data_IF_341637137464
#
_entry.id   IF_341637137464
#
_cell.length_a   1.000
_cell.length_b   1.000
_cell.length_c   1.000
_cell.angle_alpha   90.00
_cell.angle_beta   90.00
_cell.angle_gamma   90.00
#
_symmetry.space_group_name_H-M   'P 1'
#
loop_
_entity.id
_entity.type
_entity.pdbx_description
1 polymer ?
#
# COMPACT_ATOMS: atom_id res chain seq x y z
N UNK A 1 12.60 14.86 21.69
CA UNK A 1 12.42 15.46 20.65
C UNK A 1 11.58 16.16 20.68
N UNK A 2 11.38 17.27 20.39
CA UNK A 2 9.99 17.97 19.84
C UNK A 2 9.92 18.44 18.80
N UNK A 3 8.74 17.30 17.62
CA UNK A 3 8.52 18.18 16.64
C UNK A 3 7.91 19.33 16.28
N UNK A 4 8.25 20.03 15.23
CA UNK A 4 7.50 20.90 14.70
C UNK A 4 6.15 20.80 13.92
N UNK A 5 4.62 21.58 13.91
CA UNK A 5 3.71 21.45 13.53
C UNK A 5 3.63 21.10 12.20
N UNK A 6 2.64 20.58 11.70
CA UNK A 6 2.58 20.48 10.02
C UNK A 6 2.23 22.08 9.81
N UNK A 7 2.63 22.71 8.72
CA UNK A 7 2.48 24.14 7.85
C UNK A 7 3.27 24.93 8.91
N UNK A 8 4.39 24.98 9.89
CA UNK A 8 5.10 25.61 10.91
C UNK A 8 7.28 25.57 10.24
N UNK A 9 7.43 26.71 10.57
CA UNK A 9 8.93 27.24 10.23
C UNK A 9 9.44 25.67 11.00
N UNK A 10 10.55 24.45 10.54
CA UNK A 10 10.80 23.50 10.78
C UNK A 10 10.23 22.27 11.02
N UNK A 11 9.10 22.52 10.18
CA UNK A 11 8.18 20.81 9.79
C UNK A 11 9.16 20.40 9.14
N UNK A 12 9.27 18.71 9.13
CA UNK A 12 9.98 17.95 8.61
C UNK A 12 9.79 17.76 6.65
N UNK A 13 8.22 18.10 6.61
CA UNK A 13 7.48 18.17 5.56
C UNK A 13 6.62 18.97 4.78
N UNK A 14 6.85 19.30 4.06
CA UNK A 14 5.88 20.66 3.35
C UNK A 14 5.17 19.87 2.66
N UNK A 15 3.85 20.10 3.18
CA UNK A 15 2.43 19.15 2.84
C UNK A 15 2.21 19.92 1.55
N UNK A 16 1.57 19.29 0.53
CA UNK A 16 1.00 20.11 -0.52
C UNK A 16 -0.62 20.58 -0.60
N UNK A 17 -1.35 21.04 -0.96
CA UNK A 17 -2.30 21.80 -0.36
C UNK A 17 -3.63 20.35 -0.86
N UNK A 18 -3.40 19.59 -1.86
CA UNK A 18 -4.13 18.60 -2.18
C UNK A 18 -3.16 17.46 -2.73
N UNK A 19 -3.51 16.38 -2.77
CA UNK A 19 -2.65 14.79 -3.12
C UNK A 19 -3.51 14.56 -4.07
N UNK A 20 -3.21 13.32 -5.17
CA UNK A 20 -3.88 13.04 -6.02
C UNK A 20 -3.80 11.49 -5.80
N UNK A 21 -4.61 10.36 -6.76
CA UNK A 21 -3.74 9.11 -6.50
C UNK A 21 -3.06 9.19 -7.42
N UNK A 22 -2.38 7.56 -7.24
CA UNK A 22 -1.64 7.05 -7.45
C UNK A 22 -1.67 6.24 -8.40
N UNK A 23 -1.72 6.13 -9.59
CA UNK A 23 -2.01 5.15 -10.71
C UNK A 23 -1.27 5.02 -12.15
N UNK A 24 -0.85 3.77 -11.87
CA UNK A 24 -0.31 3.70 -13.47
C UNK A 24 1.44 4.27 -13.05
N UNK A 25 1.69 3.90 -11.68
CA UNK A 25 3.39 4.81 -11.67
C UNK A 25 3.17 6.51 -11.81
N UNK A 26 1.64 7.09 -11.94
CA UNK A 26 1.76 8.48 -12.14
C UNK A 26 0.79 8.85 -10.92
N UNK A 27 0.76 10.42 -10.48
CA UNK A 27 -0.31 11.59 -9.78
C UNK A 27 -1.59 11.56 -10.49
N UNK A 28 -2.88 10.87 -9.97
CA UNK A 28 -3.79 10.96 -11.56
C UNK A 28 -4.63 11.80 -10.40
N UNK A 29 -5.06 13.32 -10.80
CA UNK A 29 -6.40 13.90 -10.00
C UNK A 29 -7.89 12.46 -10.30
N UNK A 30 -9.06 12.72 -9.43
CA UNK A 30 -9.96 11.76 -9.55
C UNK A 30 -11.24 12.12 -10.60
N UNK A 31 -11.35 11.47 -10.93
CA UNK A 31 -12.30 11.94 -12.15
C UNK A 31 -13.28 12.66 -12.17
N UNK A 32 -14.02 12.80 -10.79
CA UNK A 32 -14.88 13.91 -10.53
C UNK A 32 -14.38 15.19 -10.21
N UNK A 33 -12.83 15.05 -10.01
CA UNK A 33 -12.42 16.35 -9.50
C UNK A 33 -12.82 17.15 -8.12
N UNK A 34 -13.46 15.57 -7.32
CA UNK A 34 -13.39 15.93 -5.73
C UNK A 34 -12.26 15.46 -4.81
N UNK A 35 -12.40 16.34 -4.22
CA UNK A 35 -11.29 16.28 -2.52
C UNK A 35 -11.85 16.56 -1.27
N UNK A 36 -11.33 15.69 0.02
CA UNK A 36 -12.03 15.35 1.28
C UNK A 36 -10.98 16.47 2.13
N UNK A 37 -10.84 17.30 2.88
CA UNK A 37 -10.44 17.19 3.83
C UNK A 37 -9.40 16.70 4.70
N UNK A 38 -8.19 16.66 4.55
CA UNK A 38 -7.38 15.43 6.00
C UNK A 38 -7.38 16.54 6.88
N UNK A 39 -7.63 15.58 8.12
CA UNK A 39 -7.48 16.63 9.13
C UNK A 39 -6.51 16.10 10.30
N UNK A 40 -5.39 16.92 10.85
CA UNK A 40 -4.46 15.99 11.63
C UNK A 40 -5.37 15.85 12.93
N UNK A 41 -5.36 14.94 13.61
CA UNK A 41 -5.73 14.81 15.09
C UNK A 41 -4.71 15.41 16.31
N UNK A 42 -3.37 16.08 15.77
CA UNK A 42 -2.62 16.79 16.66
C UNK A 42 -3.07 18.44 16.96
N UNK A 43 -3.59 18.88 16.15
CA UNK A 43 -4.54 20.33 16.55
C UNK A 43 -6.17 20.50 15.87
N UNK A 44 -6.44 19.31 15.19
CA UNK A 44 -7.67 19.05 14.99
C UNK A 44 -8.08 20.13 13.58
N UNK A 45 -7.02 20.50 12.79
CA UNK A 45 -7.06 21.47 11.75
C UNK A 45 -6.82 20.66 10.58
N UNK A 46 -7.23 20.95 9.37
CA UNK A 46 -7.00 21.13 8.00
C UNK A 46 -5.86 21.26 7.77
N UNK A 47 -4.88 20.33 7.64
CA UNK A 47 -3.21 20.53 6.99
C UNK A 47 -2.93 20.38 5.20
N UNK A 48 -4.08 19.41 4.67
CA UNK A 48 -3.98 19.33 3.10
C UNK A 48 -5.57 19.09 2.41
N UNK A 49 -5.83 18.42 1.33
CA UNK A 49 -6.93 17.58 1.21
C UNK A 49 -6.33 16.35 0.03
N UNK A 50 -7.29 15.23 0.14
CA UNK A 50 -6.55 13.95 -0.64
C UNK A 50 -8.18 14.04 -1.45
N UNK A 51 -7.55 13.08 -2.55
CA UNK A 51 -8.78 12.69 -3.86
C UNK A 51 -10.17 11.49 -3.14
N UNK A 52 -11.26 12.57 -3.71
CA UNK A 52 -12.71 11.47 -3.55
C UNK A 52 -12.64 11.03 -4.11
N UNK A 53 -12.00 9.77 -4.35
CA UNK A 53 -12.45 8.99 -5.68
C UNK A 53 -13.77 8.40 -5.81
N UNK A 54 -13.97 7.60 -6.56
CA UNK A 54 -15.37 7.02 -6.71
C UNK A 54 -14.96 5.66 -7.39
N UNK A 55 -15.85 4.68 -8.05
CA UNK A 55 -15.96 3.39 -8.99
C UNK A 55 -14.86 3.56 -9.78
N UNK A 56 -15.20 4.90 -10.24
CA UNK A 56 -14.69 5.37 -11.73
C UNK A 56 -12.96 5.21 -11.28
N UNK A 57 -12.59 5.94 -10.87
CA UNK A 57 -10.89 5.57 -10.57
C UNK A 57 -10.28 4.63 -10.19
N UNK A 58 -11.27 3.87 -9.56
CA UNK A 58 -11.12 2.55 -8.95
C UNK A 58 -11.25 1.08 -10.18
N UNK A 59 -11.93 1.36 -11.26
CA UNK A 59 -11.70 0.95 -12.39
C UNK A 59 -10.06 1.03 -13.12
N UNK A 60 -10.20 2.43 -13.22
CA UNK A 60 -8.69 2.82 -13.84
C UNK A 60 -7.78 2.56 -13.33
N UNK A 61 -7.69 2.31 -12.25
CA UNK A 61 -6.29 1.60 -11.03
C UNK A 61 -6.04 -0.41 -11.47
N UNK A 62 -7.49 -0.94 -11.52
CA UNK A 62 -7.62 -1.83 -11.87
C UNK A 62 -7.10 -2.31 -13.50
N UNK A 63 -7.52 -1.19 -13.94
CA UNK A 63 -6.78 -1.36 -15.61
C UNK A 63 -5.59 -1.39 -15.98
N UNK A 64 -4.64 -0.52 -15.06
CA UNK A 64 -3.51 -0.42 -14.92
C UNK A 64 -3.10 -1.71 -14.09
N UNK A 65 -3.37 -2.07 -13.28
CA UNK A 65 -3.02 -3.43 -12.43
C UNK A 65 -3.12 -4.28 -13.35
N UNK A 66 -4.20 -4.85 -14.19
CA UNK A 66 -4.71 -5.85 -15.38
C UNK A 66 -3.40 -5.83 -16.45
N UNK A 67 -2.87 -4.44 -16.81
CA UNK A 67 -2.09 -4.69 -18.27
C UNK A 67 -0.60 -4.82 -17.69
N UNK A 68 0.04 -4.55 -16.10
CA UNK A 68 1.19 -4.78 -15.63
C UNK A 68 1.29 -5.87 -15.10
N UNK A 69 0.27 -6.96 -14.89
CA UNK A 69 0.54 -8.02 -13.95
C UNK A 69 1.22 -9.10 -15.27
N UNK A 70 0.74 -8.96 -16.55
CA UNK A 70 1.44 -10.40 -17.76
C UNK A 70 3.02 -10.02 -17.29
N UNK A 71 3.46 -9.12 -16.92
CA UNK A 71 4.72 -8.97 -17.15
C UNK A 71 5.33 -9.04 -15.89
N UNK A 72 4.64 -8.23 -14.61
CA UNK A 72 5.36 -8.43 -13.24
C UNK A 72 4.93 -10.16 -12.64
N UNK A 73 3.83 -10.35 -13.10
CA UNK A 73 3.86 -12.01 -11.92
C UNK A 73 4.79 -13.09 -12.93
N UNK A 74 5.03 -12.85 -13.80
CA UNK A 74 6.52 -13.64 -14.37
C UNK A 74 8.06 -13.01 -14.38
N UNK A 75 8.38 -12.20 -13.17
CA UNK A 75 9.47 -11.46 -13.00
C UNK A 75 9.75 -12.65 -12.01
N UNK A 76 11.25 -12.88 -12.00
CA UNK A 76 11.55 -14.04 -11.28
C UNK A 76 11.83 -13.58 -9.53
N UNK A 77 11.53 -14.84 -8.81
CA UNK A 77 11.62 -14.20 -7.56
C UNK A 77 12.76 -13.57 -7.00
N UNK A 78 14.26 -13.85 -7.65
CA UNK A 78 15.40 -12.49 -7.33
C UNK A 78 15.29 -11.16 -7.62
N UNK A 79 14.36 -11.00 -8.79
CA UNK A 79 14.45 -9.57 -8.91
C UNK A 79 13.46 -9.13 -7.93
N UNK A 80 12.16 -9.59 -7.67
CA UNK A 80 11.15 -9.46 -6.96
C UNK A 80 11.50 -9.16 -5.61
N UNK A 81 12.42 -10.44 -5.14
CA UNK A 81 12.74 -10.22 -3.63
C UNK A 81 13.43 -8.96 -3.84
N UNK A 82 14.96 -8.27 -4.50
CA UNK A 82 15.63 -7.49 -4.88
C UNK A 82 15.07 -5.93 -4.50
N UNK A 83 13.27 -5.94 -5.27
CA UNK A 83 12.59 -4.62 -5.14
C UNK A 83 11.84 -4.63 -3.86
N UNK A 84 11.98 -5.68 -2.74
CA UNK A 84 11.33 -5.84 -1.36
C UNK A 84 12.70 -5.22 -0.56
N UNK A 85 14.06 -5.97 -0.83
CA UNK A 85 14.53 -5.56 -0.12
C UNK A 85 15.26 -3.64 -0.37
N UNK A 86 15.00 -3.49 -1.37
CA UNK A 86 15.35 -2.21 -1.85
C UNK A 86 14.35 -0.84 -1.51
N UNK A 87 13.03 -1.38 -1.09
CA UNK A 87 11.81 -0.81 -0.75
C UNK A 87 12.40 -1.00 0.77
N UNK A 88 12.53 -1.73 1.52
CA UNK A 88 12.82 -1.84 3.05
C UNK A 88 14.08 -0.93 3.30
N UNK A 89 15.10 -0.57 2.49
CA UNK A 89 16.38 0.20 2.39
C UNK A 89 15.88 1.68 2.38
N UNK A 90 15.08 1.60 1.10
CA UNK A 90 14.79 3.30 0.83
C UNK A 90 13.53 3.78 2.48
N UNK A 91 12.69 3.14 3.01
CA UNK A 91 12.16 3.26 4.26
C UNK A 91 13.38 3.58 5.30
N UNK A 92 14.46 2.56 5.04
CA UNK A 92 15.53 2.66 6.47
C UNK A 92 16.05 3.99 6.09
N UNK A 93 16.34 4.56 5.34
CA UNK A 93 17.32 6.16 5.14
C UNK A 93 16.17 6.95 5.31
N UNK A 94 14.61 7.33 5.16
CA UNK A 94 13.73 7.77 5.89
C UNK A 94 12.76 7.55 7.12
N UNK A 95 13.42 6.93 7.49
CA UNK A 95 12.83 6.90 8.91
C UNK A 95 12.01 8.08 9.82
N UNK A 96 13.01 8.73 9.92
CA UNK A 96 12.62 10.37 10.81
C UNK A 96 11.63 10.89 9.83
N UNK A 97 11.54 11.37 8.40
CA UNK A 97 10.29 11.52 7.61
C UNK A 97 9.53 10.76 7.50
N UNK A 98 9.06 9.77 7.32
CA UNK A 98 8.04 8.83 7.75
C UNK A 98 7.43 8.98 8.91
N UNK A 99 7.97 8.48 9.77
CA UNK A 99 7.75 8.49 10.85
C UNK A 99 6.51 9.96 11.24
N UNK A 100 7.34 11.26 11.41
CA UNK A 100 6.55 12.49 10.57
C UNK A 100 5.79 12.58 9.83
N UNK A 101 5.36 12.23 8.98
CA UNK A 101 4.26 11.61 8.46
C UNK A 101 3.19 10.99 9.10
N UNK A 102 3.38 9.74 9.57
CA UNK A 102 2.71 8.99 10.21
C UNK A 102 2.08 9.52 11.26
N UNK A 103 2.74 10.38 12.33
CA UNK A 103 2.33 11.27 13.37
C UNK A 103 1.58 12.08 12.97
N UNK A 104 1.65 13.32 12.03
CA UNK A 104 0.96 13.90 11.62
C UNK A 104 -0.28 13.56 11.09
N UNK A 105 -0.71 12.64 10.21
CA UNK A 105 -1.76 12.19 9.73
C UNK A 105 -2.39 11.30 10.71
N UNK A 106 -1.80 10.52 11.48
CA UNK A 106 -2.74 9.90 12.64
C UNK A 106 -3.02 10.29 14.02
N UNK A 107 -1.92 10.92 14.34
CA UNK A 107 -1.88 11.74 15.65
C UNK A 107 -1.09 11.06 16.56
N UNK A 108 -0.57 9.88 16.22
CA UNK A 108 0.41 9.05 17.18
C UNK A 108 1.56 9.57 17.57
N UNK A 109 2.44 9.63 19.06
CA UNK A 109 3.06 10.49 19.87
C UNK A 109 4.48 9.45 18.74
N UNK A 110 5.62 9.64 18.39
CA UNK A 110 6.40 10.47 17.42
C UNK A 110 7.18 9.52 18.10
N UNK A 111 7.24 8.92 19.25
CA UNK A 111 8.35 8.27 20.08
C UNK A 111 8.14 6.56 19.26
N UNK A 112 6.86 6.33 18.58
CA UNK A 112 6.09 5.13 18.50
C UNK A 112 6.21 4.96 17.28
N UNK A 113 6.11 6.13 16.26
CA UNK A 113 6.32 5.70 14.82
C UNK A 113 8.10 5.80 14.64
N UNK A 114 8.96 6.40 15.34
CA UNK A 114 10.23 6.47 14.65
C UNK A 114 10.54 4.88 15.47
N UNK A 115 10.64 4.51 17.07
CA UNK A 115 11.25 3.29 17.13
C UNK A 115 10.26 2.21 16.97
N UNK A 116 9.03 2.10 16.88
CA UNK A 116 8.44 0.86 16.05
C UNK A 116 7.79 0.82 14.92
N UNK A 117 6.89 1.92 14.39
CA UNK A 117 5.99 1.45 12.82
C UNK A 117 6.87 1.50 11.49
N UNK A 118 7.58 2.33 11.71
CA UNK A 118 8.63 2.58 10.33
C UNK A 118 9.52 1.51 11.05
N UNK A 119 10.53 1.05 11.98
CA UNK A 119 11.24 0.03 11.90
C UNK A 119 10.98 -1.45 11.40
N UNK A 120 9.59 -1.55 11.95
CA UNK A 120 8.63 -3.06 11.99
C UNK A 120 8.25 -3.17 10.54
N UNK A 121 7.86 -1.96 9.53
CA UNK A 121 7.47 -2.12 8.39
C UNK A 121 8.80 -2.02 7.89
N UNK A 122 10.33 -1.56 7.50
CA UNK A 122 11.38 -2.08 7.20
C UNK A 122 11.27 -3.90 7.44
N UNK A 123 12.06 -4.21 8.64
CA UNK A 123 12.01 -5.39 8.80
C UNK A 123 10.41 -6.35 7.83
N UNK A 124 9.22 -5.93 8.19
CA UNK A 124 8.84 -6.66 7.19
C UNK A 124 8.64 -6.97 5.86
N UNK A 125 9.19 -5.74 5.22
CA UNK A 125 9.52 -5.83 3.57
C UNK A 125 10.72 -6.71 3.74
N UNK A 126 11.96 -6.66 4.63
CA UNK A 126 13.55 -7.69 4.46
C UNK A 126 12.66 -9.00 4.53
N UNK A 127 12.00 -9.43 5.89
CA UNK A 127 11.57 -10.52 6.01
C UNK A 127 10.62 -11.34 4.62
N UNK A 128 9.83 -10.72 4.23
CA UNK A 128 8.84 -10.95 2.97
C UNK A 128 9.81 -10.87 1.97
N UNK A 129 11.02 -10.58 1.84
CA UNK A 129 11.90 -10.65 0.21
C UNK A 129 12.92 -11.94 0.56
N UNK A 130 13.40 -12.67 2.11
CA UNK A 130 13.81 -13.52 2.84
C UNK A 130 12.52 -14.98 2.39
N UNK A 131 11.32 -14.77 2.58
CA UNK A 131 10.28 -15.48 2.59
C UNK A 131 10.50 -16.24 0.86
N UNK A 132 10.16 -15.04 -0.05
CA UNK A 132 10.10 -15.16 -1.47
C UNK A 132 11.82 -15.92 -1.88
N UNK A 133 12.59 -16.04 -1.13
CA UNK A 133 13.99 -16.68 -1.60
C UNK A 133 14.26 -18.48 -1.04
N UNK A 134 13.36 -18.28 0.06
CA UNK A 134 12.82 -19.97 0.88
C UNK A 134 11.74 -19.93 0.50
N UNK A 135 10.62 -20.12 -0.18
CA UNK A 135 9.67 -20.28 -0.50
C UNK A 135 9.80 -21.86 -1.53
N UNK A 136 9.60 -23.20 -1.24
CA UNK A 136 9.88 -24.23 -2.08
C UNK A 136 8.29 -24.78 -2.27
N UNK A 137 8.81 -25.09 -3.36
CA UNK A 137 7.21 -26.29 -4.12
C UNK A 137 6.67 -27.24 -3.40
N UNK A 138 6.28 -28.32 -4.10
CA UNK A 138 6.03 -29.51 -3.52
C UNK A 138 6.64 -30.42 -4.37
N UNK A 139 7.09 -31.82 -4.42
CA UNK A 139 7.27 -32.99 -5.11
C UNK A 139 7.09 -34.18 -4.70
N UNK A 140 5.91 -35.01 -5.17
CA UNK A 140 5.87 -36.33 -5.05
C UNK A 140 5.70 -37.57 -5.75
N UNK A 141 6.45 -38.42 -5.85
CA UNK A 141 5.79 -39.70 -6.76
C UNK A 141 4.62 -40.13 -6.36
N UNK A 142 3.96 -40.20 -7.23
CA UNK A 142 2.22 -40.87 -7.10
C UNK A 142 2.60 -42.44 -7.47
N UNK A 143 3.15 -42.79 -8.43
CA UNK A 143 3.48 -44.09 -8.97
C UNK A 143 4.91 -44.11 -9.51
N UNK A 144 4.96 -45.42 -10.11
CA UNK A 144 6.09 -45.45 -10.79
C UNK A 144 6.83 -44.89 -12.02
N UNK A 145 5.55 -44.27 -12.68
CA UNK A 145 5.99 -43.29 -13.92
C UNK A 145 4.98 -42.36 -13.76
N UNK A 146 4.51 -41.44 -12.77
CA UNK A 146 3.86 -40.63 -12.41
C UNK A 146 4.84 -39.44 -11.36
N UNK A 147 5.04 -38.32 -11.25
CA UNK A 147 5.06 -37.20 -10.53
C UNK A 147 4.29 -35.89 -10.36
N UNK A 148 4.04 -35.46 -9.23
CA UNK A 148 3.64 -34.24 -9.08
C UNK A 148 4.68 -33.14 -8.46
N UNK A 149 4.03 -32.38 -9.28
CA UNK A 149 4.74 -30.83 -8.97
C UNK A 149 3.87 -29.74 -8.36
N UNK A 150 4.30 -28.89 -7.25
CA UNK A 150 3.21 -28.25 -6.81
C UNK A 150 4.02 -26.94 -6.86
N UNK A 151 3.63 -25.79 -7.82
CA UNK A 151 4.35 -24.91 -8.08
C UNK A 151 3.22 -23.56 -7.55
N UNK A 152 3.95 -22.55 -7.10
CA UNK A 152 3.29 -21.66 -6.38
C UNK A 152 2.78 -20.50 -7.70
N UNK A 153 1.99 -19.88 -7.96
CA UNK A 153 1.57 -19.21 -8.78
C UNK A 153 1.16 -17.29 -8.01
N UNK A 154 0.99 -16.46 -8.94
CA UNK A 154 0.39 -14.90 -8.32
C UNK A 154 -1.12 -15.77 -8.58
N UNK A 155 -2.24 -14.87 -7.70
CA UNK A 155 -3.41 -14.61 -7.66
C UNK A 155 -3.53 -14.12 -8.61
N UNK A 156 -2.78 -12.63 -9.05
CA UNK A 156 -3.43 -11.72 -10.38
C UNK A 156 -3.23 -10.42 -9.48
N UNK A 157 -4.36 -9.58 -9.51
CA UNK A 157 -4.39 -8.44 -9.29
C UNK A 157 -5.31 -8.73 -8.05
N UNK A 158 -4.67 -7.88 -6.49
CA UNK A 158 -5.52 -8.37 -5.79
C UNK A 158 -5.88 -6.34 -5.13
N UNK A 159 -7.16 -6.83 -4.36
CA UNK A 159 -7.70 -5.36 -3.79
C UNK A 159 -7.01 -5.11 -2.62
N UNK A 160 -6.75 -4.64 -1.92
CA UNK A 160 -6.24 -4.45 -0.41
C UNK A 160 -7.03 -2.95 0.23
N UNK A 161 -7.20 -3.23 1.40
CA UNK A 161 -7.96 -2.01 2.46
C UNK A 161 -7.50 -1.68 4.10
N UNK A 162 -6.85 -0.98 3.93
CA UNK A 162 -5.93 -0.93 5.22
C UNK A 162 -7.08 0.21 6.41
N UNK A 163 -6.98 -0.14 7.51
CA UNK A 163 -7.11 0.78 8.29
C UNK A 163 -6.73 1.92 9.20
N UNK A 164 -6.84 2.90 9.78
CA UNK A 164 -5.95 4.28 10.03
C UNK A 164 -5.00 3.84 10.95
N UNK A 165 -5.40 2.75 11.58
CA UNK A 165 -4.48 2.73 13.36
C UNK A 165 -2.64 2.50 13.05
N UNK A 166 -2.43 2.32 12.06
CA UNK A 166 -1.22 1.61 12.18
C UNK A 166 -1.09 2.25 10.34
N UNK A 167 -0.82 3.25 9.57
CA UNK A 167 -1.33 3.15 8.40
C UNK A 167 0.12 2.50 7.14
N UNK A 168 1.06 3.00 7.39
CA UNK A 168 2.71 2.46 6.44
C UNK A 168 2.59 1.11 7.21
N UNK A 169 2.50 0.57 8.35
CA UNK A 169 2.82 -1.10 9.05
C UNK A 169 1.48 -1.54 8.40
N UNK A 170 0.46 -1.26 8.12
CA UNK A 170 -0.38 -1.98 7.30
C UNK A 170 -0.25 -1.92 5.69
N UNK A 171 -0.55 -1.27 5.17
CA UNK A 171 0.45 -1.32 3.83
C UNK A 171 1.74 -2.14 3.71
N UNK A 172 2.88 -2.15 4.56
CA UNK A 172 3.55 -3.15 4.60
C UNK A 172 3.73 -4.86 4.83
N UNK A 173 2.19 -4.66 5.72
CA UNK A 173 1.92 -6.26 6.24
C UNK A 173 1.18 -6.49 4.64
N UNK A 174 0.23 -5.40 3.98
CA UNK A 174 -0.30 -6.40 2.50
C UNK A 174 0.59 -6.45 1.39
N UNK A 175 1.28 -5.25 1.42
CA UNK A 175 2.20 -5.05 0.02
C UNK A 175 3.03 -5.50 -0.23
N UNK A 176 4.15 -6.32 1.19
CA UNK A 176 5.30 -6.99 1.03
C UNK A 176 4.87 -8.41 0.09
N UNK A 177 4.00 -9.00 1.20
CA UNK A 177 3.73 -10.52 0.93
C UNK A 177 2.98 -10.42 -0.67
N UNK A 178 1.82 -9.30 -1.27
CA UNK A 178 1.66 -9.49 -2.55
C UNK A 178 2.43 -9.19 -3.36
N UNK A 179 3.46 -8.16 -3.74
CA UNK A 179 4.13 -7.78 -4.27
C UNK A 179 5.10 -9.19 -4.55
N UNK A 180 5.86 -9.67 -3.59
CA UNK A 180 6.71 -10.61 -3.65
C UNK A 180 6.25 -11.67 -4.65
N UNK A 181 4.55 -12.25 -3.93
CA UNK A 181 4.46 -13.18 -4.41
C UNK A 181 4.42 -13.08 -5.92
N UNK A 182 4.29 -11.74 -6.52
CA UNK A 182 4.33 -11.27 -8.24
C UNK A 182 2.88 -10.75 -8.04
N UNK A 183 2.16 -10.28 -7.42
CA UNK A 183 0.65 -9.76 -7.61
C UNK A 183 0.90 -8.36 -8.10
N UNK A 184 -0.05 -7.75 -8.56
CA UNK A 184 -0.54 -6.31 -9.18
C UNK A 184 -1.43 -5.67 -7.77
N UNK A 185 -1.11 -4.58 -7.52
CA UNK A 185 -2.26 -4.25 -6.04
C UNK A 185 -2.92 -3.11 -6.50
N UNK A 186 -4.37 -2.93 -5.95
CA UNK A 186 -4.75 -2.02 -5.54
C UNK A 186 -5.48 -1.31 -4.14
N UNK A 187 -4.36 -0.63 -3.88
CA UNK A 187 -4.81 -0.17 -2.54
C UNK A 187 -5.89 0.90 -2.06
N UNK A 188 -6.70 0.66 -1.45
CA UNK A 188 -7.45 2.11 -0.71
C UNK A 188 -6.66 2.04 0.75
N UNK A 189 -6.21 3.04 0.85
CA UNK A 189 -5.85 3.33 2.63
C UNK A 189 -7.52 4.13 3.25
N UNK A 190 -7.28 4.21 4.50
CA UNK A 190 -8.17 4.89 5.48
C UNK A 190 -8.43 6.38 4.83
N UNK A 191 -9.49 6.74 4.82
CA UNK A 191 -9.74 8.23 4.95
C UNK A 191 -9.10 9.59 5.89
N UNK A 192 -9.14 8.38 6.80
CA UNK A 192 -8.30 9.85 8.07
C UNK A 192 -7.19 9.95 8.11
N UNK A 193 -6.30 9.21 7.44
CA UNK A 193 -4.78 8.73 6.87
C UNK A 193 -4.24 8.03 5.56
N UNK A 194 -4.87 8.82 4.97
CA UNK A 194 -4.29 8.65 3.74
C UNK A 194 -3.09 9.36 3.08
N UNK A 195 -2.10 10.37 3.70
CA UNK A 195 -1.41 11.03 3.33
C UNK A 195 0.08 10.27 3.59
N UNK A 196 0.21 9.61 4.65
CA UNK A 196 1.67 9.09 5.37
C UNK A 196 1.51 8.10 3.95
N UNK A 197 0.97 7.22 3.60
CA UNK A 197 0.29 5.98 2.39
C UNK A 197 1.07 7.13 1.00
N UNK A 198 1.07 8.06 1.02
CA UNK A 198 0.89 9.01 -0.77
C UNK A 198 2.08 9.62 -0.50
N UNK A 199 2.78 9.72 0.79
CA UNK A 199 4.24 10.11 0.93
C UNK A 199 5.23 9.27 0.78
N UNK A 200 4.69 7.74 1.62
CA UNK A 200 5.65 6.34 1.05
C UNK A 200 5.85 5.90 -0.39
N UNK A 201 4.33 6.17 -0.88
CA UNK A 201 4.05 5.47 -2.67
C UNK A 201 5.29 6.72 -3.28
N UNK A 202 5.43 8.24 -2.93
CA UNK A 202 5.97 8.82 -3.49
C UNK A 202 8.15 8.60 -3.40
N UNK A 203 8.28 8.09 -2.07
CA UNK A 203 9.12 7.38 -1.92
C UNK A 203 9.89 6.03 -2.76
N UNK A 204 8.47 5.73 -2.73
CA UNK A 204 9.35 3.70 -3.50
C UNK A 204 8.54 3.89 -4.99
N UNK A 205 8.38 4.72 -5.58
CA UNK A 205 7.36 4.76 -6.71
C UNK A 205 8.35 4.14 -7.50
N UNK A 206 10.05 4.97 -7.75
CA UNK A 206 10.85 4.49 -8.99
C UNK A 206 10.98 2.83 -8.70
N UNK A 207 11.11 2.44 -7.70
CA UNK A 207 11.73 0.87 -7.39
C UNK A 207 10.30 -0.26 -8.05
N UNK A 208 9.32 0.17 -8.54
CA UNK A 208 8.22 -0.76 -9.28
C UNK A 208 7.59 -0.24 -10.56
N UNK A 209 7.17 -1.39 -11.26
CA UNK A 209 7.10 -1.23 -12.57
C UNK A 209 5.50 -0.45 -12.21
N UNK A 210 5.36 0.39 -13.31
CA UNK A 210 4.25 1.48 -13.42
C UNK A 210 2.72 0.27 -13.76
N UNK A 211 1.70 0.28 -12.58
CA UNK A 211 0.80 -0.54 -12.53
C UNK A 211 1.08 -1.71 -11.50
N UNK A 212 1.77 -1.91 -11.02
CA UNK A 212 2.21 -3.10 -9.93
C UNK A 212 1.60 -2.55 -8.52
N UNK A 213 2.04 -1.27 -8.23
CA UNK A 213 1.10 -0.69 -6.85
C UNK A 213 0.54 0.48 -7.69
N UNK A 214 -1.00 0.48 -7.19
CA UNK A 214 -1.86 1.50 -7.55
C UNK A 214 -2.25 2.15 -5.59
N UNK A 215 -2.78 3.04 -5.79
CA UNK A 215 -3.05 3.95 -4.52
C UNK A 215 -4.22 4.79 -4.52
N UNK A 216 -5.66 4.43 -4.59
CA UNK A 216 -6.55 4.91 -4.97
C UNK A 216 -7.26 5.54 -3.49
N UNK A 217 -7.24 6.85 -2.89
CA UNK A 217 -8.13 7.66 -1.58
C UNK A 217 -9.24 7.64 -1.96
N UNK A 218 -10.50 7.73 -0.70
CA UNK A 218 -11.60 7.89 -0.84
C UNK A 218 -12.05 7.14 0.54
N UNK A 219 -13.75 7.61 0.65
CA UNK A 219 -14.92 7.20 1.69
C UNK A 219 -15.03 5.29 0.97
N UNK A 220 -15.09 5.26 2.26
CA UNK A 220 -15.46 3.51 2.73
C UNK A 220 -16.32 3.30 1.47
N UNK A 221 -17.65 3.93 1.49
CA UNK A 221 -18.62 3.61 0.37
C UNK A 221 -18.73 4.08 -1.13
N UNK A 222 -17.71 4.55 -1.23
CA UNK A 222 -17.31 5.34 -2.57
C UNK A 222 -16.26 4.91 -3.53
N UNK A 223 -14.81 4.18 -2.59
CA UNK A 223 -14.07 3.88 -3.35
C UNK A 223 -13.58 2.14 -2.84
N UNK A 224 -14.12 2.49 -1.65
CA UNK A 224 -14.10 1.28 -0.72
C UNK A 224 -14.63 -0.16 -1.18
N UNK A 225 -16.07 0.16 -1.22
CA UNK A 225 -17.00 -0.92 -1.61
C UNK A 225 -16.95 -0.96 -2.99
N UNK A 226 -16.75 -0.13 -4.54
CA UNK A 226 -16.64 -0.45 -5.66
C UNK A 226 -15.16 -2.07 -5.02
N UNK A 227 -14.07 -0.88 -4.89
CA UNK A 227 -12.74 -2.13 -4.66
C UNK A 227 -13.59 -3.79 -4.17
N UNK A 228 -13.76 -3.64 -3.04
CA UNK A 228 -13.78 -4.99 -2.14
C UNK A 228 -15.02 -5.75 -3.05
N UNK A 229 -16.11 -5.44 -3.95
CA UNK A 229 -17.00 -5.85 -4.46
C UNK A 229 -16.85 -6.06 -6.08
N UNK A 230 -15.99 -5.71 -6.97
CA UNK A 230 -15.64 -5.58 -7.88
C UNK A 230 -14.77 -7.45 -8.70
N UNK A 231 -15.54 -7.92 -9.04
CA UNK A 231 -15.07 -9.20 -9.91
C UNK A 231 -13.79 -9.40 -10.39
N UNK A 232 -13.39 -7.96 -10.98
CA UNK A 232 -11.99 -7.91 -11.71
C UNK A 232 -10.91 -8.09 -10.54
N UNK A 233 -10.84 -8.69 -9.17
CA UNK A 233 -9.61 -8.30 -8.56
C UNK A 233 -10.10 -10.26 -8.25
N UNK A 234 -8.83 -10.93 -7.88
CA UNK A 234 -8.57 -12.27 -7.58
C UNK A 234 -8.73 -12.74 -6.35
N UNK A 235 -8.27 -11.47 -5.59
CA UNK A 235 -8.50 -11.84 -3.76
C UNK A 235 -8.50 -10.30 -3.04
N UNK A 236 -9.28 -10.14 -2.35
CA UNK A 236 -9.31 -8.37 -1.42
C UNK A 236 -9.06 -9.42 -0.03
N UNK A 237 -8.03 -7.84 0.43
CA UNK A 237 -7.34 -7.99 1.76
C UNK A 237 -7.64 -6.86 2.46
N UNK A 238 -9.18 -7.51 3.54
CA UNK A 238 -9.18 -6.34 4.30
C UNK A 238 -8.77 -6.20 5.68
N UNK A 239 -8.00 -4.96 6.38
CA UNK A 239 -8.25 -5.23 7.79
C UNK A 239 -9.11 -4.05 8.36
N UNK A 240 -9.98 -4.24 9.15
CA UNK A 240 -10.68 -3.23 9.66
C UNK A 240 -11.95 -3.64 10.89
N UNK A 241 -13.10 -2.68 10.81
CA UNK A 241 -13.92 -3.15 11.81
C UNK A 241 -14.22 -5.04 11.50
N UNK A 242 -14.95 -4.99 12.24
CA UNK A 242 -15.78 -6.28 12.14
C UNK A 242 -17.13 -6.16 11.19
N UNK A 243 -17.55 -5.25 11.08
CA UNK A 243 -18.98 -4.57 10.50
C UNK A 243 -18.94 -4.74 9.04
N UNK A 244 -17.93 -4.17 9.24
CA UNK A 244 -17.08 -3.94 7.75
C UNK A 244 -16.50 -4.96 6.87
N UNK A 245 -15.87 -5.66 7.79
CA UNK A 245 -15.39 -7.04 7.50
C UNK A 245 -16.46 -8.31 6.84
N UNK A 246 -17.85 -8.42 7.53
CA UNK A 246 -18.78 -9.80 7.53
C UNK A 246 -19.66 -8.69 6.00
N UNK A 247 -19.63 -7.72 5.41
CA UNK A 247 -20.09 -7.17 4.28
C UNK A 247 -19.02 -7.11 2.62
N UNK A 248 -17.54 -7.61 3.25
CA UNK A 248 -16.64 -7.66 2.47
C UNK A 248 -16.71 -9.49 1.86
N UNK A 249 -17.23 -10.17 3.17
CA UNK A 249 -16.72 -11.55 3.10
C UNK A 249 -18.46 -12.36 2.50
#
# INVERSE_FOLDING_TARGET
MLYAAPGTAGAKIAYKARYENFINGQWVAPVKGEYFDVVTPVNGKVYTQAARSTAEDIELALDAAHAAFPKWGKTDAATRSNVLLKIADRLEANIELLAYAESVDNGKPIRETLNADIPLAVDHFRYFAGCLRSQEGGISEIDENTMAYHIHEPLGVVGQIIPWNFPILMAAWKLAPALGAGNCVVLKPAESTPISILILADLISDLLPPGVLNIVNGLGREAGMPLATSKRIAKIAFTGSTATGRVIA
#
